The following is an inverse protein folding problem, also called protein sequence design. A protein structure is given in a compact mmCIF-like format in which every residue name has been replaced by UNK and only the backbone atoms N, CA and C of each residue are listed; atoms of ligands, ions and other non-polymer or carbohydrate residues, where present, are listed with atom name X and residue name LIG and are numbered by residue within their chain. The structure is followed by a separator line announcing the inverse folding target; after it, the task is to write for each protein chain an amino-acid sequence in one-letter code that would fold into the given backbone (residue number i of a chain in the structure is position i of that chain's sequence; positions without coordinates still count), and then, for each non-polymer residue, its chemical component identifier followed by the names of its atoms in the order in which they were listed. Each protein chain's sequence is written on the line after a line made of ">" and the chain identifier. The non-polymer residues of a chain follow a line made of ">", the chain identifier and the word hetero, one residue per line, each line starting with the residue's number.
data_IF_536247649362
#
_entry.id   IF_536247649362
#
_cell.length_a   1.000
_cell.length_b   1.000
_cell.length_c   1.000
_cell.angle_alpha   90.00
_cell.angle_beta   90.00
_cell.angle_gamma   90.00
#
_symmetry.space_group_name_H-M   'P 1'
#
loop_
_entity.id
_entity.type
_entity.pdbx_description
1 polymer ?
#
# COMPACT_ATOMS: atom_id res chain seq x y z
N UNK A 1 -0.07 11.54 -20.20
CA UNK A 1 -0.42 10.64 -20.94
C UNK A 1 -0.83 9.21 -20.71
N UNK A 2 -2.17 8.31 -20.59
CA UNK A 2 -2.28 7.23 -20.05
C UNK A 2 -2.69 6.25 -21.46
N UNK A 3 -2.67 6.63 -22.81
CA UNK A 3 -3.33 5.74 -23.70
C UNK A 3 -1.90 5.32 -24.40
N UNK A 4 -0.84 5.84 -24.37
CA UNK A 4 0.13 5.36 -24.48
C UNK A 4 0.52 4.44 -23.46
N UNK A 5 0.64 4.83 -22.22
CA UNK A 5 1.18 3.56 -21.24
C UNK A 5 0.13 2.14 -21.64
N UNK A 6 -1.13 2.72 -21.84
CA UNK A 6 -1.66 1.09 -22.02
C UNK A 6 -1.34 0.42 -23.60
N UNK A 7 -0.94 0.68 -24.30
CA UNK A 7 -0.33 0.50 -25.38
C UNK A 7 0.59 -0.34 -25.14
N UNK A 8 1.70 0.49 -24.23
CA UNK A 8 2.87 -0.46 -24.17
C UNK A 8 2.56 -1.59 -23.34
N UNK A 9 1.85 -1.51 -22.15
CA UNK A 9 1.21 -2.48 -21.30
C UNK A 9 0.91 -3.76 -22.40
N UNK A 10 -0.05 -3.56 -23.37
CA UNK A 10 -0.79 -4.92 -24.17
C UNK A 10 0.13 -5.23 -25.28
N UNK A 11 1.39 -4.84 -25.52
CA UNK A 11 2.38 -5.06 -26.46
C UNK A 11 3.57 -5.80 -25.91
N UNK A 12 3.40 -5.28 -24.36
CA UNK A 12 4.69 -6.48 -23.58
C UNK A 12 3.76 -7.75 -23.11
N UNK A 13 2.00 -7.46 -22.86
CA UNK A 13 1.22 -8.58 -22.56
C UNK A 13 2.00 -9.71 -23.71
N UNK A 14 1.55 -9.14 -25.31
CA UNK A 14 1.56 -9.92 -26.17
C UNK A 14 2.92 -10.72 -26.24
N UNK A 15 4.02 -10.03 -25.98
CA UNK A 15 5.86 -10.65 -26.36
C UNK A 15 5.85 -11.76 -25.50
N UNK A 16 5.00 -11.21 -23.62
CA UNK A 16 5.17 -12.14 -22.78
C UNK A 16 4.46 -13.69 -23.32
N UNK A 17 3.41 -13.55 -23.97
CA UNK A 17 2.55 -14.55 -24.22
C UNK A 17 3.17 -15.55 -24.62
N UNK A 18 3.78 -15.05 -25.98
CA UNK A 18 4.79 -15.70 -27.01
C UNK A 18 5.81 -16.31 -26.27
N UNK A 19 6.28 -15.57 -25.36
CA UNK A 19 7.48 -16.40 -24.68
C UNK A 19 7.30 -17.65 -23.59
N UNK A 20 5.54 -17.65 -23.24
CA UNK A 20 5.50 -18.63 -22.33
C UNK A 20 4.83 -19.39 -23.15
N UNK A 21 3.68 -19.29 -24.35
CA UNK A 21 3.93 -20.18 -25.58
C UNK A 21 5.20 -21.49 -25.65
N UNK A 22 6.26 -20.24 -26.22
CA UNK A 22 7.97 -21.18 -26.36
C UNK A 22 8.41 -22.07 -24.94
N UNK A 23 7.87 -21.13 -24.08
CA UNK A 23 8.78 -22.09 -22.56
C UNK A 23 7.61 -23.53 -22.65
N UNK A 24 6.27 -23.27 -23.18
CA UNK A 24 5.06 -24.74 -22.30
C UNK A 24 5.75 -25.86 -23.86
N UNK A 25 5.82 -24.99 -25.07
CA UNK A 25 6.17 -26.11 -26.00
C UNK A 25 7.61 -26.97 -25.84
N UNK A 26 8.89 -26.08 -24.77
CA UNK A 26 10.07 -26.84 -24.31
C UNK A 26 9.90 -27.54 -23.17
N UNK A 27 9.12 -27.53 -23.07
CA UNK A 27 8.40 -28.33 -21.58
C UNK A 27 9.52 -27.83 -20.33
N UNK A 28 9.30 -26.61 -20.60
CA UNK A 28 10.20 -25.43 -19.37
C UNK A 28 8.96 -25.33 -18.26
N UNK A 29 9.04 -25.99 -17.27
CA UNK A 29 7.93 -25.86 -16.57
C UNK A 29 8.32 -24.47 -15.30
N UNK A 30 9.40 -24.71 -15.23
CA UNK A 30 9.87 -23.35 -14.14
C UNK A 30 9.70 -22.10 -15.30
N UNK A 31 10.27 -22.01 -16.52
CA UNK A 31 10.19 -20.87 -17.25
C UNK A 31 8.48 -20.18 -17.62
N UNK A 32 7.67 -21.13 -17.65
CA UNK A 32 6.11 -21.13 -17.75
C UNK A 32 5.67 -20.58 -16.59
N UNK A 33 6.07 -20.98 -15.54
CA UNK A 33 5.72 -20.44 -14.16
C UNK A 33 5.85 -18.74 -13.76
N UNK A 34 6.99 -18.64 -14.04
CA UNK A 34 7.64 -17.43 -14.54
C UNK A 34 6.80 -16.50 -15.19
N UNK A 35 6.78 -16.96 -16.41
CA UNK A 35 5.56 -16.52 -17.05
C UNK A 35 4.47 -15.96 -16.92
N UNK A 36 3.72 -16.71 -16.44
CA UNK A 36 2.33 -16.96 -16.09
C UNK A 36 2.03 -16.18 -14.93
N UNK A 37 3.29 -16.25 -13.66
CA UNK A 37 3.33 -15.36 -12.70
C UNK A 37 3.16 -13.85 -12.95
N UNK A 38 4.65 -13.19 -13.93
CA UNK A 38 4.15 -11.70 -14.58
C UNK A 38 2.78 -11.85 -15.18
N UNK A 39 2.00 -12.47 -15.91
CA UNK A 39 1.02 -12.22 -16.48
C UNK A 39 -0.16 -11.84 -15.66
N UNK A 40 -0.05 -12.67 -14.35
CA UNK A 40 -1.07 -12.39 -13.40
C UNK A 40 -0.15 -10.70 -12.84
N UNK A 41 0.47 -10.47 -12.50
CA UNK A 41 0.97 -8.86 -11.95
C UNK A 41 0.36 -8.00 -13.23
N UNK A 42 0.80 -8.15 -14.33
CA UNK A 42 0.13 -7.06 -15.88
C UNK A 42 -1.14 -7.21 -15.82
N UNK A 43 -2.18 -8.17 -15.21
CA UNK A 43 -3.50 -8.40 -15.51
C UNK A 43 -4.14 -7.30 -14.39
N UNK A 44 -3.83 -7.80 -13.22
CA UNK A 44 -4.14 -6.60 -11.73
C UNK A 44 -3.41 -5.77 -12.00
N UNK A 45 -1.98 -5.33 -12.72
CA UNK A 45 -2.09 -3.65 -12.58
C UNK A 45 -2.87 -3.13 -14.05
N UNK A 46 -3.73 -3.53 -14.52
CA UNK A 46 -4.98 -3.21 -16.13
C UNK A 46 -5.99 -3.16 -15.00
N UNK A 47 -6.52 -3.71 -13.86
CA UNK A 47 -7.15 -3.68 -13.15
C UNK A 47 -7.74 -2.82 -12.33
N UNK A 48 -6.35 -2.17 -11.82
CA UNK A 48 -5.94 -0.97 -11.21
C UNK A 48 -6.35 0.34 -11.66
N UNK A 49 -5.64 0.06 -12.86
CA UNK A 49 -5.56 1.39 -13.79
C UNK A 49 -7.20 1.68 -14.62
N UNK A 50 -7.93 0.41 -14.90
CA UNK A 50 -9.36 0.64 -15.00
C UNK A 50 -10.55 1.07 -13.70
N UNK A 51 -9.91 0.90 -13.04
CA UNK A 51 -10.77 0.84 -11.61
C UNK A 51 -10.36 2.84 -11.17
N UNK A 52 -9.19 3.14 -11.40
CA UNK A 52 -8.58 4.56 -11.15
C UNK A 52 -9.36 5.52 -12.21
N UNK A 53 -9.45 4.68 -13.33
CA UNK A 53 -10.10 5.15 -14.34
C UNK A 53 -12.02 5.46 -14.34
N UNK A 54 -12.40 4.38 -13.44
CA UNK A 54 -13.94 5.17 -13.42
C UNK A 54 -13.89 5.62 -11.88
N UNK A 55 -13.01 5.90 -11.56
CA UNK A 55 -13.28 6.48 -9.90
C UNK A 55 -12.66 8.32 -10.40
N UNK A 56 -12.29 8.75 -11.76
CA UNK A 56 -11.93 9.42 -12.07
C UNK A 56 -13.18 10.38 -13.40
N UNK A 57 -14.70 9.74 -13.47
CA UNK A 57 -15.50 10.22 -13.54
C UNK A 57 -17.20 10.41 -12.78
N UNK A 58 -16.51 9.77 -11.61
CA UNK A 58 -17.32 9.90 -10.97
C UNK A 58 -16.99 11.49 -9.60
N UNK A 59 -16.43 12.41 -10.10
CA UNK A 59 -15.98 13.29 -9.06
C UNK A 59 -17.23 14.54 -9.55
N UNK A 60 -17.53 14.65 -11.03
CA UNK A 60 -17.94 15.95 -11.80
C UNK A 60 -19.58 15.92 -11.61
N UNK A 61 -20.12 15.01 -10.95
CA UNK A 61 -21.86 14.71 -10.97
C UNK A 61 -22.32 14.74 -9.24
N UNK A 62 -21.55 15.31 -8.83
CA UNK A 62 -22.32 15.70 -7.18
C UNK A 62 -22.17 16.70 -6.05
N UNK A 63 -22.49 18.05 -6.54
CA UNK A 63 -23.04 19.37 -5.46
C UNK A 63 -21.84 20.20 -5.49
N UNK A 64 -21.71 21.14 -6.39
CA UNK A 64 -21.38 22.71 -6.20
C UNK A 64 -22.35 23.31 -5.44
N UNK A 65 -22.55 22.99 -4.23
CA UNK A 65 -22.90 24.14 -3.00
C UNK A 65 -21.97 24.62 -1.88
N UNK A 66 -21.81 25.34 -1.75
CA UNK A 66 -20.58 25.95 -0.82
C UNK A 66 -20.62 25.26 0.32
N UNK A 67 -19.90 24.41 0.45
CA UNK A 67 -19.47 24.13 2.21
C UNK A 67 -18.66 24.70 3.09
N UNK A 68 -19.60 25.10 3.83
CA UNK A 68 -19.36 26.28 5.03
C UNK A 68 -18.89 25.47 6.13
N UNK A 69 -17.63 25.18 6.41
CA UNK A 69 -17.11 24.84 7.67
C UNK A 69 -16.93 24.93 8.87
N UNK A 70 -18.26 25.38 9.68
CA UNK A 70 -18.35 25.68 10.83
C UNK A 70 -17.60 24.78 11.69
N UNK A 71 -16.09 25.19 12.43
CA UNK A 71 -15.56 24.77 13.72
C UNK A 71 -15.75 25.06 14.93
N UNK A 72 -17.01 24.56 15.54
CA UNK A 72 -17.18 24.90 17.08
C UNK A 72 -16.59 24.02 18.28
N UNK A 73 -15.50 24.93 18.87
CA UNK A 73 -14.97 24.38 20.08
C UNK A 73 -15.81 24.64 21.08
N UNK A 74 -15.87 22.87 21.88
CA UNK A 74 -16.62 23.28 23.18
C UNK A 74 -15.88 23.99 24.30
N UNK A 75 -15.83 24.68 25.17
CA UNK A 75 -14.91 25.75 25.62
C UNK A 75 -15.10 24.83 26.88
N UNK A 76 -15.72 23.60 27.70
CA UNK A 76 -15.37 22.71 28.59
C UNK A 76 -14.81 21.65 28.19
N UNK A 77 -14.11 21.52 26.58
CA UNK A 77 -13.17 20.31 26.80
C UNK A 77 -11.73 20.87 27.52
N UNK A 78 -11.27 19.70 27.88
CA UNK A 78 -10.13 20.13 28.74
C UNK A 78 -9.02 19.90 27.98
N UNK A 79 -8.12 20.98 28.05
CA UNK A 79 -6.90 21.29 27.66
C UNK A 79 -5.17 20.07 27.48
N UNK A 80 -5.63 18.93 28.05
CA UNK A 80 -4.52 18.43 28.71
C UNK A 80 -3.94 17.47 27.26
N UNK A 81 -2.72 18.11 27.22
CA UNK A 81 -1.72 16.89 26.12
C UNK A 81 -1.89 15.87 26.47
N UNK A 82 -2.41 14.57 25.72
CA UNK A 82 -1.80 13.15 26.15
C UNK A 82 -0.25 12.89 26.43
N UNK A 83 -0.01 13.48 26.16
CA UNK A 83 1.78 13.22 25.41
C UNK A 83 3.09 13.54 26.64
N UNK A 84 2.14 13.96 27.81
CA UNK A 84 2.41 14.31 29.14
C UNK A 84 2.83 13.20 29.83
N UNK A 85 4.13 12.47 30.42
CA UNK A 85 4.25 11.62 30.85
C UNK A 85 4.86 12.07 32.35
N UNK A 86 4.54 11.19 33.65
CA UNK A 86 4.98 11.81 34.37
C UNK A 86 6.68 11.19 34.44
N UNK A 87 7.44 12.30 35.06
CA UNK A 87 8.79 12.11 35.47
C UNK A 87 9.04 11.42 36.78
N UNK A 88 8.74 10.43 36.80
CA UNK A 88 9.28 8.97 37.76
C UNK A 88 10.56 8.69 37.82
N UNK A 89 11.36 8.84 38.30
CA UNK A 89 12.83 8.35 38.29
C UNK A 89 12.76 6.99 38.37
N UNK A 90 12.92 6.41 37.38
CA UNK A 90 12.91 4.72 37.47
C UNK A 90 14.52 4.29 38.59
N UNK A 91 14.50 4.59 39.64
CA UNK A 91 15.34 3.90 40.45
C UNK A 91 15.49 2.53 40.60
N UNK A 92 16.58 2.00 39.66
CA UNK A 92 17.63 0.51 39.53
C UNK A 92 18.70 0.71 40.29
N UNK A 93 18.25 0.06 41.36
CA UNK A 93 18.77 -0.52 42.32
C UNK A 93 19.82 -1.89 42.31
N UNK A 94 20.97 -1.99 41.93
CA UNK A 94 21.75 -3.13 41.42
C UNK A 94 21.20 -4.54 42.67
N UNK A 95 21.32 -5.83 41.93
CA UNK A 95 20.81 -6.54 42.88
C UNK A 95 22.29 -6.80 43.72
N UNK A 96 22.70 -6.66 45.33
CA UNK A 96 23.39 -6.99 45.98
C UNK A 96 23.91 -8.68 45.61
N UNK A 97 25.35 -8.93 45.19
CA UNK A 97 25.55 -10.60 45.74
C UNK A 97 25.87 -10.36 46.73
N UNK A 98 25.30 -11.05 47.32
CA UNK A 98 26.27 -11.98 48.97
C UNK A 98 26.59 -12.77 48.34
N UNK A 99 28.44 -12.41 48.65
CA UNK A 99 29.50 -14.63 48.38
C UNK A 99 29.45 -15.39 49.30
N UNK A 100 29.24 -16.36 49.48
CA UNK A 100 29.50 -16.75 50.56
C UNK A 100 30.95 -17.78 50.28
N UNK A 101 31.92 -17.02 51.47
CA UNK A 101 32.99 -18.08 52.31
C UNK A 101 33.77 -19.15 51.52
N UNK A 102 34.81 -19.02 51.36
CA UNK A 102 35.97 -20.14 51.47
C UNK A 102 37.06 -19.54 51.12
#
# INVERSE_FOLDING_TARGET
>A
DKLNQVDVAVRSFKERQGSLKTAAERKDADRAKHEFSVLGVLRDRGRSLAAEANQCVGDEAGFVGETDVKLTIDPNIADTDPSEYPDDPLISTPPVVSSPDS
#
